data_IF_186260185903
#
_entry.id   IF_186260185903
#
_cell.length_a   1.000
_cell.length_b   1.000
_cell.length_c   1.000
_cell.angle_alpha   90.00
_cell.angle_beta   90.00
_cell.angle_gamma   90.00
#
_symmetry.space_group_name_H-M   'P 1'
#
loop_
_entity.id
_entity.type
_entity.pdbx_description
1 polymer ?
#
# COMPACT_ATOMS: atom_id res chain seq x y z
N UNK A 1 -3.65 5.78 1.56
CA UNK A 1 -3.23 4.80 1.19
C UNK A 1 -4.87 4.13 0.98
N UNK A 2 -5.64 3.69 1.95
CA UNK A 2 -6.94 2.61 2.43
C UNK A 2 -7.16 3.70 0.89
N UNK A 3 -7.94 4.71 1.29
CA UNK A 3 -9.08 5.13 0.16
C UNK A 3 -8.51 4.98 -1.28
N UNK A 4 -7.10 5.25 -1.77
CA UNK A 4 -6.76 5.09 -2.95
C UNK A 4 -6.63 4.02 -3.51
N UNK A 5 -6.33 2.77 -2.30
CA UNK A 5 -6.78 1.06 -2.74
C UNK A 5 -8.06 0.78 -2.78
N UNK A 6 -8.85 1.82 -2.45
CA UNK A 6 -10.46 1.28 -2.29
C UNK A 6 -11.09 2.17 -3.61
N UNK A 7 -10.39 3.11 -4.15
CA UNK A 7 -11.08 3.81 -5.65
C UNK A 7 -10.39 2.93 -6.55
N UNK A 8 -9.64 2.30 -6.19
CA UNK A 8 -8.75 1.33 -7.56
C UNK A 8 -9.99 -0.40 -7.81
N UNK A 9 -10.67 -0.74 -6.26
CA UNK A 9 -11.59 -1.56 -6.37
C UNK A 9 -10.93 -2.65 -5.88
N UNK A 10 -9.30 -2.42 -5.17
CA UNK A 10 -8.88 -3.78 -4.79
C UNK A 10 -8.64 -4.12 -3.60
N UNK A 11 -8.92 -5.09 -3.22
CA UNK A 11 -8.92 -6.18 -1.35
C UNK A 11 -7.32 -5.12 -0.98
N UNK A 12 -6.76 -5.73 0.25
CA UNK A 12 -5.36 -5.69 0.50
C UNK A 12 -4.45 -6.99 -0.04
N UNK A 13 -5.10 -8.03 0.13
CA UNK A 13 -4.40 -8.95 -0.15
C UNK A 13 -4.23 -8.89 -2.30
N UNK A 14 -5.11 -8.68 -2.68
CA UNK A 14 -5.13 -8.01 -4.43
C UNK A 14 -3.76 -7.00 -4.34
N UNK A 15 -3.59 -5.88 -3.41
CA UNK A 15 -2.76 -4.92 -3.32
C UNK A 15 -1.11 -5.93 -3.11
N UNK A 16 -1.16 -6.46 -1.94
CA UNK A 16 -0.10 -7.20 -1.35
C UNK A 16 0.48 -8.11 -3.10
N UNK A 17 -0.73 -8.98 -3.66
CA UNK A 17 0.18 -9.44 -4.69
C UNK A 17 0.94 -8.48 -5.85
N UNK A 18 0.10 -7.68 -6.31
CA UNK A 18 0.28 -6.94 -7.04
C UNK A 18 1.62 -5.87 -6.78
N UNK A 19 1.73 -5.59 -5.56
CA UNK A 19 3.02 -4.83 -4.55
C UNK A 19 4.38 -5.70 -4.80
N UNK A 20 3.99 -7.43 -5.15
CA UNK A 20 4.97 -8.30 -4.49
C UNK A 20 5.47 -8.28 -3.40
N UNK A 21 4.50 -8.15 -2.36
CA UNK A 21 4.49 -7.94 -0.78
C UNK A 21 3.70 -8.85 -0.11
N UNK A 22 4.13 -9.57 0.76
CA UNK A 22 3.63 -9.73 1.92
C UNK A 22 1.69 -9.40 2.41
N UNK A 23 0.38 -10.14 2.44
CA UNK A 23 -0.57 -9.38 2.87
C UNK A 23 -0.30 -8.87 4.40
N UNK A 24 0.31 -9.48 5.08
CA UNK A 24 0.69 -8.89 6.39
C UNK A 24 1.50 -7.77 6.29
N UNK A 25 2.16 -7.77 5.79
CA UNK A 25 2.82 -6.16 5.36
C UNK A 25 1.64 -5.39 4.58
N UNK A 26 1.12 -5.45 3.95
CA UNK A 26 0.11 -4.64 3.94
C UNK A 26 -0.55 -4.27 4.48
N UNK A 27 -1.35 -4.90 5.35
CA UNK A 27 -2.18 -4.90 6.43
C UNK A 27 -1.25 -3.99 7.64
N UNK A 28 -0.28 -4.55 8.08
CA UNK A 28 0.56 -3.52 9.37
C UNK A 28 0.65 -1.97 8.73
N UNK A 29 0.82 -1.48 7.48
CA UNK A 29 1.05 -0.77 7.04
C UNK A 29 -0.24 -0.13 6.57
N UNK A 30 -1.03 -0.27 6.33
CA UNK A 30 -2.51 0.04 6.15
C UNK A 30 -3.08 0.86 7.49
N UNK A 31 -2.81 0.04 8.70
CA UNK A 31 -2.97 0.05 9.48
C UNK A 31 -2.42 1.34 10.48
N UNK A 32 -1.43 0.97 10.55
CA UNK A 32 -0.18 2.32 11.24
C UNK A 32 0.87 1.38 12.56
N UNK A 33 0.30 -0.14 11.96
CA UNK A 33 1.36 -0.88 13.50
C UNK A 33 2.99 -1.05 12.82
N UNK A 34 2.92 -0.84 11.41
CA UNK A 34 4.06 -0.49 10.92
C UNK A 34 4.19 0.58 9.62
N UNK A 35 5.57 1.33 10.46
CA UNK A 35 6.05 2.41 9.11
C UNK A 35 6.49 2.11 8.01
N UNK A 36 6.36 2.13 7.27
CA UNK A 36 6.85 1.71 5.78
C UNK A 36 8.26 2.03 5.07
N UNK A 37 9.07 0.93 4.21
CA UNK A 37 10.21 1.78 3.85
C UNK A 37 10.05 2.56 2.87
N UNK A 38 11.52 3.21 2.27
CA UNK A 38 11.25 3.74 0.80
C UNK A 38 11.51 2.87 0.16
N UNK A 39 11.68 1.45 0.05
CA UNK A 39 11.24 0.01 -0.92
C UNK A 39 9.80 -0.29 -1.23
N UNK A 40 9.33 -0.43 0.52
CA UNK A 40 7.69 -0.65 0.37
C UNK A 40 6.85 0.85 -0.39
N UNK A 41 7.22 1.56 -0.01
CA UNK A 41 6.19 2.98 -0.63
C UNK A 41 6.19 2.81 -2.29
N UNK A 42 7.59 2.43 -2.75
CA UNK A 42 7.99 2.24 -4.20
C UNK A 42 6.94 1.87 -4.87
N UNK A 43 6.77 0.34 -4.16
CA UNK A 43 6.48 -1.03 -4.65
C UNK A 43 5.02 -0.93 -4.80
N UNK A 44 4.49 -0.20 -3.39
CA UNK A 44 2.96 -0.02 -3.10
C UNK A 44 2.36 1.33 -3.89
N UNK A 45 3.01 2.44 -4.42
CA UNK A 45 3.06 3.72 -5.10
C UNK A 45 2.58 2.85 -6.85
N UNK A 46 3.81 1.79 -7.63
CA UNK A 46 3.81 1.57 -8.52
C UNK A 46 2.73 0.73 -8.61
N UNK A 47 2.10 -0.19 -7.80
CA UNK A 47 1.29 -1.22 -7.40
C UNK A 47 -0.36 -0.60 -7.75
N UNK A 48 -0.21 0.91 -7.17
CA UNK A 48 -1.26 1.38 -6.78
C UNK A 48 -1.41 2.96 -8.25
N UNK A 49 -0.37 2.16 -9.09
CA UNK A 49 -0.53 3.43 -10.31
C UNK A 49 -0.29 4.96 -9.77
N UNK A 50 0.38 5.54 -9.05
CA UNK A 50 0.56 6.51 -8.54
C UNK A 50 2.33 7.03 -8.10
N UNK A 51 2.29 8.29 -7.73
CA UNK A 51 3.59 8.59 -7.11
C UNK A 51 3.68 8.28 -6.05
N UNK A 52 5.09 7.97 -5.52
CA UNK A 52 5.31 7.93 -4.31
C UNK A 52 4.68 9.22 -2.98
N UNK A 53 4.98 10.59 -3.46
CA UNK A 53 4.27 11.21 -2.85
C UNK A 53 2.94 12.12 -2.25
N UNK A 54 1.98 10.81 -3.32
CA UNK A 54 1.22 10.82 -3.09
C UNK A 54 0.25 9.97 -2.26
N UNK A 55 1.23 8.90 -2.04
CA UNK A 55 0.95 8.12 -0.32
C UNK A 55 0.61 8.52 0.87
N UNK A 56 -0.29 8.58 1.43
CA UNK A 56 -0.68 8.86 2.67
C UNK A 56 -1.08 8.01 3.75
N UNK A 57 0.00 7.26 4.61
CA UNK A 57 -0.20 5.72 5.15
C UNK A 57 -0.50 6.62 6.55
N UNK A 58 -1.08 7.42 6.93
CA UNK A 58 -1.77 8.06 8.03
C UNK A 58 -3.34 8.17 7.98
N UNK A 59 -3.72 7.92 8.68
CA UNK A 59 -5.62 8.43 9.36
C UNK A 59 -5.16 9.73 9.62
#
# INVERSE_FOLDING_TARGET
>A
MKQIRESKFLTQKELAEIAEMSFITINRIETGKQKPTFKSIKKIAQALKIEPSEINFLK
#
